data_IF_568006463896
#
_entry.id   IF_568006463896
#
_cell.length_a   1.000
_cell.length_b   1.000
_cell.length_c   1.000
_cell.angle_alpha   90.00
_cell.angle_beta   90.00
_cell.angle_gamma   90.00
#
_symmetry.space_group_name_H-M   'P 1'
#
loop_
_entity.id
_entity.type
_entity.pdbx_description
1 polymer ?
#
# COMPACT_ATOMS: atom_id res chain seq x y z
N UNK A 1 14.64 -30.91 -3.53
CA UNK A 1 14.73 -30.44 -1.99
C UNK A 1 15.39 -28.80 -1.35
N UNK A 2 14.79 -28.16 -0.77
CA UNK A 2 15.09 -26.59 -1.05
C UNK A 2 15.55 -26.73 0.82
N UNK A 3 16.79 -26.51 1.11
CA UNK A 3 17.53 -26.57 2.38
C UNK A 3 17.10 -25.75 3.19
N UNK A 4 16.62 -25.96 4.44
CA UNK A 4 15.77 -25.46 5.07
C UNK A 4 17.05 -24.61 6.55
N UNK A 5 18.17 -25.03 6.36
CA UNK A 5 18.90 -24.45 7.18
C UNK A 5 20.61 -24.58 6.71
N UNK A 6 20.23 -23.35 5.82
CA UNK A 6 21.49 -22.28 6.26
C UNK A 6 21.79 -21.21 7.23
N UNK A 7 22.69 -21.28 7.84
CA UNK A 7 22.62 -20.36 9.35
C UNK A 7 22.66 -18.75 8.81
N UNK A 8 22.16 -17.83 9.54
CA UNK A 8 21.61 -16.28 8.84
C UNK A 8 22.80 -15.76 8.80
N UNK A 9 23.42 -15.35 8.05
CA UNK A 9 24.56 -14.60 8.45
C UNK A 9 24.07 -13.01 8.98
N UNK A 10 25.12 -11.94 9.60
CA UNK A 10 24.94 -10.91 9.88
C UNK A 10 24.79 -10.06 8.27
N UNK A 11 25.26 -10.29 7.38
CA UNK A 11 25.18 -9.70 5.89
C UNK A 11 23.69 -9.95 5.46
N UNK A 12 23.20 -11.22 5.57
CA UNK A 12 21.80 -11.92 5.24
C UNK A 12 20.97 -11.32 5.85
N UNK A 13 20.73 -10.84 7.28
CA UNK A 13 19.81 -10.03 7.76
C UNK A 13 19.48 -8.50 7.63
N UNK A 14 21.22 -8.27 7.73
CA UNK A 14 21.12 -6.76 7.12
C UNK A 14 21.07 -6.58 5.50
N UNK A 15 20.55 -6.94 4.67
CA UNK A 15 20.28 -6.99 3.05
C UNK A 15 18.68 -7.02 3.40
N UNK A 16 18.55 -8.17 4.12
CA UNK A 16 17.34 -8.21 4.33
C UNK A 16 16.08 -7.33 4.60
N UNK A 17 16.64 -6.67 5.96
CA UNK A 17 16.30 -5.23 6.71
C UNK A 17 16.24 -3.76 5.84
N UNK A 18 17.31 -3.43 4.62
CA UNK A 18 17.37 -2.75 4.05
C UNK A 18 16.31 -2.69 3.30
N UNK A 19 16.85 -3.65 2.45
CA UNK A 19 15.21 -3.93 1.24
C UNK A 19 13.73 -4.15 1.47
N UNK A 20 13.95 -4.81 2.37
CA UNK A 20 12.43 -4.66 3.38
C UNK A 20 12.07 -3.34 3.76
N UNK A 21 12.77 -2.31 4.96
CA UNK A 21 12.74 -1.51 5.41
C UNK A 21 12.43 -0.43 3.63
N UNK A 22 13.08 -0.29 2.36
CA UNK A 22 12.81 0.22 1.28
C UNK A 22 11.40 0.05 0.40
N UNK A 23 11.36 -1.07 0.85
CA UNK A 23 10.11 -1.52 0.03
C UNK A 23 8.91 -0.84 0.74
N UNK A 24 9.17 -0.97 2.15
CA UNK A 24 8.03 -0.52 3.07
C UNK A 24 7.49 0.76 2.95
N UNK A 25 8.71 1.44 3.36
CA UNK A 25 8.88 2.69 3.02
C UNK A 25 8.01 3.72 1.80
N UNK A 26 8.70 2.78 0.28
CA UNK A 26 8.85 2.94 -0.61
C UNK A 26 7.12 2.83 -0.81
N UNK A 27 6.24 1.76 -0.09
CA UNK A 27 4.99 1.60 -0.22
C UNK A 27 3.98 2.67 0.73
N UNK A 28 3.96 3.38 1.44
CA UNK A 28 3.96 4.72 2.48
C UNK A 28 3.95 4.56 3.71
N UNK A 29 4.66 3.22 4.23
CA UNK A 29 4.34 2.95 5.49
C UNK A 29 4.51 3.79 6.23
N UNK A 30 4.59 4.11 7.71
CA UNK A 30 5.39 5.18 8.77
C UNK A 30 6.48 4.29 9.49
N UNK A 31 7.45 5.64 9.42
CA UNK A 31 8.74 5.38 9.88
C UNK A 31 9.00 4.46 10.74
N UNK A 32 8.55 5.42 12.17
CA UNK A 32 8.23 4.63 13.32
C UNK A 32 8.10 3.35 13.86
N UNK A 33 7.35 2.95 12.99
CA UNK A 33 6.06 1.29 13.11
C UNK A 33 7.74 0.61 12.58
N UNK A 34 8.59 1.25 11.58
CA UNK A 34 9.34 0.41 10.60
C UNK A 34 10.41 0.29 12.15
N UNK A 35 10.97 0.97 12.50
CA UNK A 35 12.27 1.24 13.07
C UNK A 35 11.82 0.67 14.35
N UNK A 36 10.60 0.60 15.01
CA UNK A 36 10.50 -0.61 16.14
C UNK A 36 10.43 -2.04 15.87
N UNK A 37 10.07 -2.25 14.58
CA UNK A 37 9.77 -3.52 13.66
C UNK A 37 11.18 -4.05 13.81
N UNK A 38 12.13 -3.56 12.61
CA UNK A 38 13.16 -3.65 12.33
C UNK A 38 13.97 -4.19 13.83
N UNK A 39 14.14 -3.14 14.49
CA UNK A 39 15.03 -3.43 15.59
C UNK A 39 14.51 -4.80 16.41
N UNK A 40 13.17 -4.79 16.99
CA UNK A 40 12.90 -6.34 17.31
C UNK A 40 13.39 -7.06 16.50
N UNK A 41 13.38 -7.05 15.31
CA UNK A 41 13.70 -8.38 14.71
C UNK A 41 15.18 -8.84 14.90
N UNK A 42 15.70 -7.63 15.14
CA UNK A 42 17.33 -7.91 15.40
C UNK A 42 17.35 -8.44 16.21
N UNK A 43 17.09 -8.08 17.96
CA UNK A 43 17.26 -8.36 18.76
C UNK A 43 16.74 -9.96 19.20
N UNK A 44 15.44 -10.00 18.32
CA UNK A 44 15.58 -11.68 18.58
C UNK A 44 16.07 -12.47 17.63
N UNK A 45 16.31 -12.53 16.77
CA UNK A 45 17.71 -12.98 15.80
C UNK A 45 19.55 -13.24 16.25
N UNK A 46 19.72 -12.27 17.23
CA UNK A 46 20.35 -12.37 18.15
C UNK A 46 21.80 -11.64 17.27
N UNK A 47 20.96 -10.64 16.59
CA UNK A 47 22.51 -9.46 16.12
C UNK A 47 20.80 -7.96 16.58
N UNK A 48 21.69 -7.40 17.56
CA UNK A 48 21.34 -6.17 17.81
C UNK A 48 21.65 -5.30 16.89
N UNK A 49 20.36 -4.31 16.65
CA UNK A 49 20.08 -3.77 15.14
C UNK A 49 19.51 -2.58 16.04
N UNK A 50 20.00 -1.21 15.08
CA UNK A 50 19.45 0.24 15.32
C UNK A 50 18.87 0.39 14.11
N UNK A 51 18.20 1.23 13.87
CA UNK A 51 17.19 2.12 12.32
C UNK A 51 16.83 3.28 12.14
N UNK A 52 17.55 3.68 11.74
CA UNK A 52 16.57 5.14 11.20
C UNK A 52 16.13 5.24 9.87
N UNK A 53 14.99 5.76 9.85
CA UNK A 53 14.20 5.49 8.98
C UNK A 53 13.85 6.94 8.65
N UNK A 54 13.96 7.90 7.42
CA UNK A 54 13.29 8.84 6.76
C UNK A 54 12.55 8.32 5.32
N UNK A 55 11.34 9.30 5.14
CA UNK A 55 10.79 9.26 3.94
C UNK A 55 11.47 8.75 2.56
N UNK A 56 13.07 9.19 2.65
CA UNK A 56 13.62 9.00 1.60
C UNK A 56 14.93 8.26 1.58
N UNK A 57 15.12 7.39 3.00
CA UNK A 57 15.78 6.28 2.84
C UNK A 57 15.89 5.63 4.29
N UNK A 58 16.91 4.70 4.45
CA UNK A 58 16.95 3.66 5.89
C UNK A 58 18.55 3.50 6.06
N UNK A 59 18.90 3.80 7.00
CA UNK A 59 20.13 3.64 7.75
C UNK A 59 19.66 2.08 8.57
N UNK A 60 20.56 0.89 8.60
CA UNK A 60 20.48 -0.14 9.35
C UNK A 60 21.77 -0.75 9.68
N UNK A 61 21.90 -0.41 10.68
CA UNK A 61 23.21 -0.79 11.55
C UNK A 61 23.42 -2.01 12.59
N UNK A 62 24.10 -3.06 12.36
CA UNK A 62 23.44 -4.10 13.43
C UNK A 62 25.15 -4.84 14.05
N UNK A 63 25.19 -5.38 14.65
CA UNK A 63 26.62 -5.61 15.66
C UNK A 63 26.64 -7.10 14.99
N UNK A 64 27.76 -7.84 14.41
CA UNK A 64 27.83 -8.99 14.24
C UNK A 64 28.39 -9.49 16.15
N UNK A 65 28.64 -11.24 15.99
CA UNK A 65 29.51 -12.08 16.79
C UNK A 65 30.70 -11.46 16.84
N UNK A 66 31.21 -11.04 16.23
CA UNK A 66 32.61 -10.30 16.18
C UNK A 66 32.78 -9.42 17.22
N UNK A 67 32.04 -8.32 17.40
CA UNK A 67 31.73 -7.10 17.73
C UNK A 67 31.80 -6.06 16.89
N UNK A 68 32.51 -6.55 15.92
CA UNK A 68 32.26 -5.39 14.24
C UNK A 68 30.94 -5.00 14.29
N UNK A 69 30.34 -3.47 13.61
CA UNK A 69 29.30 -2.94 13.17
C UNK A 69 29.32 -2.76 11.89
N UNK A 70 28.42 -3.37 10.88
CA UNK A 70 28.32 -3.01 9.37
C UNK A 70 26.77 -2.05 9.71
N UNK A 71 27.22 -0.81 8.62
CA UNK A 71 25.51 -0.22 8.36
C UNK A 71 25.65 -0.36 7.05
N UNK A 72 24.19 -0.53 6.46
CA UNK A 72 23.98 0.15 4.92
C UNK A 72 22.81 0.72 4.72
N UNK A 73 23.07 1.58 3.85
CA UNK A 73 22.13 3.02 3.55
C UNK A 73 21.45 2.52 2.36
N UNK A 74 19.77 2.43 2.66
CA UNK A 74 19.16 2.18 1.95
C UNK A 74 18.05 3.09 0.53
N UNK A 75 18.50 4.18 -0.48
CA UNK A 75 17.78 5.54 -0.89
C UNK A 75 16.49 4.68 -1.71
N UNK A 76 15.42 5.39 -1.16
CA UNK A 76 13.95 4.87 -2.41
C UNK A 76 13.79 6.08 -2.76
N UNK A 77 13.93 6.34 -4.47
CA UNK A 77 13.96 6.90 -5.35
C UNK A 77 12.35 7.21 -5.59
N UNK A 78 11.65 5.73 -5.55
CA UNK A 78 10.25 6.30 -6.15
C UNK A 78 9.39 5.42 -5.08
N UNK A 79 8.43 6.51 -4.62
CA UNK A 79 7.23 6.06 -3.45
C UNK A 79 6.07 6.93 -3.50
N UNK A 80 5.44 6.05 -3.53
CA UNK A 80 3.55 5.95 -3.01
C UNK A 80 3.16 5.23 -2.21
N UNK A 81 1.73 5.58 -1.71
CA UNK A 81 0.58 4.87 -1.17
C UNK A 81 0.39 3.86 -2.07
N UNK A 82 0.66 2.48 -1.58
CA UNK A 82 -0.12 1.21 -1.77
C UNK A 82 -0.22 -0.11 -1.04
N UNK A 83 -0.89 0.59 0.29
CA UNK A 83 -1.65 -0.42 0.71
C UNK A 83 -1.71 -1.89 0.78
N UNK A 84 -1.63 -2.10 -0.48
CA UNK A 84 -1.90 -3.61 -0.78
C UNK A 84 -0.26 -4.16 -0.80
N UNK A 85 0.27 -3.40 -1.15
CA UNK A 85 2.22 -3.89 -1.21
C UNK A 85 2.29 -3.74 0.17
N UNK A 86 1.91 -2.81 1.13
CA UNK A 86 2.13 -2.46 2.31
C UNK A 86 1.75 -4.02 3.31
N UNK A 87 0.30 -4.24 3.11
CA UNK A 87 0.00 -5.35 4.07
C UNK A 87 0.36 -6.80 3.74
N UNK A 88 0.68 -6.86 2.50
CA UNK A 88 1.55 -8.09 1.93
C UNK A 88 2.99 -7.93 2.69
N UNK A 89 3.80 -7.08 2.42
CA UNK A 89 4.98 -6.63 3.36
C UNK A 89 4.87 -7.26 4.67
N UNK A 90 4.08 -6.52 5.35
CA UNK A 90 3.97 -6.75 6.45
C UNK A 90 3.99 -8.12 6.73
N UNK A 91 2.56 -8.94 5.94
CA UNK A 91 2.54 -10.37 5.77
C UNK A 91 4.00 -11.31 6.10
N UNK A 92 4.82 -10.98 5.25
CA UNK A 92 6.67 -11.56 5.52
C UNK A 92 7.39 -11.21 6.17
N UNK A 93 7.13 -10.41 7.30
CA UNK A 93 7.65 -9.28 8.03
C UNK A 93 7.47 -10.52 9.01
N UNK A 94 5.95 -10.89 9.39
CA UNK A 94 5.10 -11.79 10.32
C UNK A 94 5.60 -12.87 10.03
N UNK A 95 5.68 -13.60 9.31
CA UNK A 95 6.15 -14.94 8.60
C UNK A 95 8.15 -14.78 9.42
N UNK A 96 8.30 -14.21 8.83
CA UNK A 96 9.88 -14.14 9.11
C UNK A 96 9.74 -13.78 10.86
N UNK A 97 8.92 -12.82 10.95
CA UNK A 97 9.28 -12.59 12.69
C UNK A 97 8.97 -14.09 13.61
N UNK A 98 8.00 -14.79 13.48
CA UNK A 98 7.66 -15.27 13.98
C UNK A 98 8.07 -16.76 13.59
N UNK A 99 9.33 -16.99 12.87
CA UNK A 99 10.18 -17.71 12.18
C UNK A 99 9.55 -19.26 11.60
N UNK A 100 8.70 -18.98 10.91
CA UNK A 100 8.03 -19.54 10.06
C UNK A 100 8.84 -19.93 8.74
N UNK A 101 9.19 -18.93 7.85
CA UNK A 101 10.42 -19.04 7.62
C UNK A 101 11.73 -18.33 7.33
N UNK A 102 12.64 -18.72 6.89
CA UNK A 102 14.05 -18.17 7.14
C UNK A 102 14.09 -16.76 6.94
N UNK A 103 15.47 -15.94 7.60
CA UNK A 103 15.58 -14.46 6.64
C UNK A 103 16.02 -14.68 4.70
N UNK A 104 16.72 -15.67 5.19
CA UNK A 104 17.28 -16.18 3.30
C UNK A 104 16.05 -16.36 2.47
N UNK A 105 15.01 -17.31 2.82
CA UNK A 105 13.92 -17.37 2.01
C UNK A 105 12.86 -16.15 2.36
N UNK A 106 12.62 -15.27 3.29
CA UNK A 106 11.87 -14.06 3.18
C UNK A 106 13.12 -12.70 2.09
N UNK A 107 14.40 -12.94 1.67
CA UNK A 107 14.84 -12.29 1.06
C UNK A 107 14.35 -12.73 -0.43
N UNK A 108 14.49 -14.02 -0.66
CA UNK A 108 14.03 -14.67 -1.66
C UNK A 108 12.46 -14.17 -2.42
N UNK A 109 12.10 -14.37 -1.53
CA UNK A 109 10.40 -14.08 -1.29
C UNK A 109 10.36 -12.00 -2.06
N UNK A 110 10.97 -11.43 -1.05
CA UNK A 110 11.09 -9.66 -1.24
C UNK A 110 11.62 -9.81 -3.02
N UNK A 111 12.55 -10.92 -3.58
CA UNK A 111 12.90 -10.59 -4.37
C UNK A 111 12.15 -10.80 -5.82
N UNK A 112 10.85 -11.79 -5.43
CA UNK A 112 10.05 -12.47 -6.46
C UNK A 112 9.44 -11.31 -7.25
N UNK A 113 8.92 -11.07 -8.40
CA UNK A 113 7.87 -10.66 -9.00
C UNK A 113 6.40 -10.69 -8.26
N UNK A 114 6.82 -11.96 -7.30
CA UNK A 114 4.96 -11.94 -6.78
C UNK A 114 4.26 -10.12 -6.20
N UNK A 115 5.23 -9.68 -5.76
CA UNK A 115 5.10 -8.37 -5.24
C UNK A 115 4.38 -7.62 -6.01
N UNK A 116 3.53 -7.75 -7.33
CA UNK A 116 3.21 -6.63 -8.14
C UNK A 116 1.40 -6.78 -8.56
N UNK A 117 1.33 -7.83 -8.09
CA UNK A 117 -0.17 -8.09 -8.22
C UNK A 117 -1.09 -8.00 -7.37
N UNK A 118 -2.15 -6.92 -7.72
CA UNK A 118 -2.96 -6.31 -6.71
C UNK A 118 -3.87 -7.65 -6.28
N UNK A 119 -4.21 -8.17 -4.95
CA UNK A 119 -5.41 -9.09 -4.07
C UNK A 119 -6.77 -9.19 -4.74
N UNK A 120 -6.71 -7.95 -5.93
CA UNK A 120 -8.21 -8.11 -5.92
C UNK A 120 -8.88 -8.10 -7.16
N UNK A 121 -9.29 -9.05 -7.93
CA UNK A 121 -10.29 -8.94 -9.14
C UNK A 121 -10.71 -7.45 -9.92
N UNK A 122 -10.90 -7.20 -11.04
CA UNK A 122 -11.58 -5.88 -11.55
C UNK A 122 -12.66 -5.56 -10.89
N UNK A 123 -13.79 -6.84 -10.81
CA UNK A 123 -15.16 -6.91 -10.46
C UNK A 123 -15.24 -6.57 -9.29
N UNK A 124 -14.25 -7.15 -8.19
CA UNK A 124 -14.50 -6.80 -6.84
C UNK A 124 -14.43 -5.07 -6.60
N UNK A 125 -13.48 -4.91 -7.19
CA UNK A 125 -13.31 -3.09 -6.67
C UNK A 125 -14.07 -2.73 -7.86
N UNK A 126 -14.71 -2.85 -9.06
CA UNK A 126 -15.78 -2.29 -9.22
C UNK A 126 -16.96 -2.11 -8.20
N UNK A 127 -17.30 -3.74 -7.80
CA UNK A 127 -18.61 -3.54 -6.42
C UNK A 127 -18.48 -3.06 -5.69
N UNK A 128 -17.15 -2.78 -4.91
CA UNK A 128 -16.97 -2.38 -3.91
C UNK A 128 -17.22 -0.52 -3.77
N UNK A 129 -16.48 -0.23 -5.59
CA UNK A 129 -17.06 1.13 -5.43
C UNK A 129 -17.98 1.48 -5.46
N UNK A 130 -18.96 0.35 -6.22
CA UNK A 130 -20.69 1.15 -6.14
C UNK A 130 -20.95 0.95 -4.94
N UNK A 131 -20.96 -0.32 -4.10
CA UNK A 131 -21.67 -0.84 -3.36
C UNK A 131 -21.23 0.72 -1.58
N UNK A 132 -20.08 1.59 -1.93
CA UNK A 132 -19.17 2.34 -0.68
C UNK A 132 -20.09 3.93 -1.52
N UNK A 133 -20.08 4.03 -3.07
CA UNK A 133 -21.05 5.30 -3.15
C UNK A 133 -22.44 5.40 -2.90
N UNK A 134 -22.88 4.11 -3.10
CA UNK A 134 -24.60 3.90 -3.08
C UNK A 134 -24.91 3.61 -1.49
N UNK A 135 -24.30 2.93 -0.87
CA UNK A 135 -24.39 3.36 0.88
C UNK A 135 -24.64 4.45 1.39
N UNK A 136 -23.32 5.25 1.49
CA UNK A 136 -23.46 6.15 1.76
C UNK A 136 -24.47 7.44 1.25
N UNK A 137 -24.91 7.66 0.22
CA UNK A 137 -25.76 8.34 -0.41
C UNK A 137 -27.29 7.81 0.08
N UNK A 138 -27.37 6.75 0.29
CA UNK A 138 -28.73 5.88 0.38
C UNK A 138 -29.05 6.37 2.09
N UNK A 139 -27.71 6.01 3.04
CA UNK A 139 -28.05 6.41 4.48
C UNK A 139 -28.01 7.90 4.45
N UNK A 140 -27.46 8.30 3.86
CA UNK A 140 -26.86 10.44 4.21
C UNK A 140 -28.54 10.88 3.31
N UNK A 141 -29.10 10.36 2.30
CA UNK A 141 -30.35 11.39 2.00
C UNK A 141 -31.52 10.44 1.86
N UNK A 142 -31.96 8.82 2.29
CA UNK A 142 -32.83 8.15 1.66
C UNK A 142 -33.67 8.28 0.30
N UNK A 143 -32.83 8.50 -0.71
CA UNK A 143 -33.44 8.54 -2.14
C UNK A 143 -32.76 7.52 -2.80
N UNK A 144 -33.53 6.25 -3.11
CA UNK A 144 -33.38 5.25 -3.90
C UNK A 144 -32.41 5.75 -5.18
N UNK A 145 -33.39 6.75 -6.00
CA UNK A 145 -32.35 7.03 -7.55
C UNK A 145 -31.13 7.75 -7.46
N UNK A 146 -30.92 8.73 -6.46
CA UNK A 146 -29.37 9.50 -6.28
C UNK A 146 -28.72 8.52 -5.44
N UNK A 147 -28.95 7.39 -4.89
CA UNK A 147 -28.19 6.52 -4.27
C UNK A 147 -27.31 5.62 -5.76
N UNK A 148 -28.08 5.45 -6.67
CA UNK A 148 -27.83 4.66 -7.60
C UNK A 148 -27.22 4.94 -8.33
N UNK A 149 -27.23 6.47 -8.94
CA UNK A 149 -26.78 7.15 -9.61
C UNK A 149 -25.18 7.77 -8.49
N UNK A 150 -25.39 7.82 -7.62
CA UNK A 150 -24.05 8.44 -6.74
C UNK A 150 -22.76 7.12 -6.43
N UNK A 151 -23.64 5.74 -6.56
CA UNK A 151 -22.71 4.48 -6.66
C UNK A 151 -22.26 4.43 -8.27
N UNK A 152 -22.61 4.43 -9.34
CA UNK A 152 -22.52 4.72 -10.58
C UNK A 152 -20.91 5.89 -10.76
N UNK A 153 -21.19 6.75 -10.81
CA UNK A 153 -20.20 8.11 -10.32
C UNK A 153 -19.35 7.63 -9.63
N UNK A 154 -19.35 7.06 -8.40
CA UNK A 154 -17.85 6.57 -7.63
C UNK A 154 -17.37 5.12 -8.32
N UNK A 155 -18.17 4.26 -9.32
CA UNK A 155 -17.20 3.52 -10.03
C UNK A 155 -16.66 4.30 -11.42
N UNK A 156 -17.55 5.10 -11.66
CA UNK A 156 -16.73 6.10 -12.70
C UNK A 156 -15.28 6.89 -12.73
N UNK A 157 -15.59 7.49 -11.37
CA UNK A 157 -14.63 8.07 -10.58
C UNK A 157 -13.07 7.35 -10.80
N UNK A 158 -13.18 5.68 -9.68
CA UNK A 158 -12.28 4.89 -9.10
C UNK A 158 -11.59 3.89 -11.11
N UNK A 159 -12.33 4.46 -11.87
CA UNK A 159 -11.73 3.92 -13.30
C UNK A 159 -11.05 4.80 -13.69
N UNK A 160 -11.17 6.38 -14.06
CA UNK A 160 -10.27 7.32 -14.61
C UNK A 160 -9.24 7.64 -13.32
N UNK A 161 -9.48 7.60 -12.25
CA UNK A 161 -8.73 7.85 -11.11
C UNK A 161 -7.56 6.51 -10.96
N UNK A 162 -7.88 5.48 -11.43
CA UNK A 162 -7.29 4.04 -11.23
C UNK A 162 -7.15 3.55 -12.64
N UNK A 163 -7.50 2.27 -12.91
CA UNK A 163 -7.30 1.27 -13.94
C UNK A 163 -7.09 2.23 -15.19
N UNK A 164 -8.02 2.87 -15.89
CA UNK A 164 -8.17 3.35 -16.70
C UNK A 164 -6.80 4.39 -17.78
N UNK A 165 -6.32 5.17 -16.65
CA UNK A 165 -5.98 6.27 -16.82
C UNK A 165 -4.18 5.67 -16.54
N UNK A 166 -4.02 4.59 -15.57
CA UNK A 166 -2.79 4.47 -14.70
C UNK A 166 -1.33 4.13 -15.83
N UNK A 167 -2.32 4.24 -17.42
CA UNK A 167 -1.32 3.45 -18.28
C UNK A 167 -0.74 4.53 -19.01
N UNK A 168 -1.63 5.80 -19.15
CA UNK A 168 -0.67 6.90 -19.59
C UNK A 168 -0.56 8.50 -18.81
N UNK A 169 -1.12 8.33 -17.89
CA UNK A 169 -0.58 9.29 -16.48
C UNK A 169 0.19 8.69 -15.25
N UNK A 170 1.45 8.98 -15.10
CA UNK A 170 2.17 8.56 -14.38
C UNK A 170 2.02 9.14 -12.95
N UNK A 171 1.88 10.45 -12.77
CA UNK A 171 1.11 11.20 -11.11
C UNK A 171 -0.17 10.94 -10.85
N UNK A 172 0.22 10.42 -9.88
CA UNK A 172 -1.48 10.20 -8.87
C UNK A 172 -1.78 11.38 -8.85
N UNK A 173 -0.97 12.46 -8.24
CA UNK A 173 -1.94 13.93 -8.09
C UNK A 173 -2.73 14.02 -9.25
N UNK A 174 -2.15 14.19 -10.58
CA UNK A 174 -3.16 14.56 -11.84
C UNK A 174 -4.39 13.17 -12.05
N UNK A 175 -4.10 11.84 -11.74
CA UNK A 175 -5.36 11.29 -11.71
C UNK A 175 -6.36 11.53 -10.55
N UNK A 176 -5.99 11.61 -9.61
CA UNK A 176 -7.31 12.36 -8.28
C UNK A 176 -7.67 13.39 -8.88
N UNK A 177 -6.89 14.29 -9.67
CA UNK A 177 -7.70 15.88 -9.85
C UNK A 177 -8.54 15.60 -11.24
N UNK A 178 -8.12 14.39 -12.08
CA UNK A 178 -9.29 14.23 -13.06
C UNK A 178 -10.34 13.18 -12.51
N UNK A 179 -10.55 12.30 -11.87
CA UNK A 179 -11.23 11.75 -10.91
C UNK A 179 -12.45 13.02 -10.30
N UNK A 180 -11.81 14.05 -9.72
CA UNK A 180 -12.48 14.53 -9.35
C UNK A 180 -13.29 15.59 -9.80
N UNK A 181 -12.73 15.81 -10.91
CA UNK A 181 -13.33 16.66 -12.36
C UNK A 181 -14.42 15.57 -12.84
N UNK A 182 -14.34 14.47 -13.22
CA UNK A 182 -15.46 13.98 -13.29
C UNK A 182 -16.48 13.48 -12.17
N UNK A 183 -15.81 13.14 -11.12
CA UNK A 183 -17.31 13.33 -10.25
C UNK A 183 -18.22 14.11 -10.00
N UNK A 184 -17.76 15.58 -10.24
CA UNK A 184 -18.59 17.11 -10.15
C UNK A 184 -19.05 17.35 -11.06
N UNK A 185 -18.50 17.04 -12.35
CA UNK A 185 -19.19 17.35 -13.98
C UNK A 185 -20.39 16.10 -13.85
N UNK A 186 -20.58 14.83 -13.74
CA UNK A 186 -21.23 13.58 -13.52
C UNK A 186 -22.44 14.23 -12.25
N UNK A 187 -22.18 14.75 -11.12
CA UNK A 187 -22.50 15.08 -10.09
C UNK A 187 -24.15 16.32 -10.42
N UNK A 188 -22.95 17.39 -11.23
CA UNK A 188 -24.00 18.25 -11.93
C UNK A 188 -24.97 17.86 -12.92
N UNK A 189 -24.67 17.22 -13.88
CA UNK A 189 -25.37 16.53 -15.02
C UNK A 189 -26.18 15.95 -14.57
N UNK A 190 -26.34 14.96 -13.52
CA UNK A 190 -27.33 14.21 -12.54
C UNK A 190 -28.29 15.22 -12.06
N UNK A 191 -28.35 16.03 -11.58
CA UNK A 191 -28.70 17.50 -10.63
C UNK A 191 -29.39 17.79 -11.36
N UNK A 192 -29.35 17.75 -12.82
CA UNK A 192 -30.18 18.47 -13.93
C UNK A 192 -31.23 17.79 -14.59
N UNK A 193 -31.31 16.30 -14.62
CA UNK A 193 -32.00 15.77 -14.80
C UNK A 193 -32.95 14.62 -13.53
N UNK A 194 -32.80 15.00 -12.14
CA UNK A 194 -33.30 14.44 -11.26
C UNK A 194 -33.42 15.92 -10.24
N UNK A 195 -34.37 16.14 -9.82
CA UNK A 195 -34.43 17.00 -8.84
C UNK A 195 -33.87 16.24 -7.05
N UNK A 196 -32.42 16.36 -6.69
CA UNK A 196 -32.05 15.97 -5.57
C UNK A 196 -30.74 16.75 -5.31
N UNK A 197 -30.48 16.91 -4.07
CA UNK A 197 -29.48 17.69 -3.27
C UNK A 197 -28.08 17.15 -4.35
N UNK A 198 -27.24 18.26 -4.85
CA UNK A 198 -26.24 18.09 -5.27
C UNK A 198 -25.14 16.69 -4.40
N UNK A 199 -25.14 17.24 -3.22
CA UNK A 199 -24.15 16.45 -1.82
C UNK A 199 -24.41 14.51 -2.08
N UNK A 200 -26.11 14.34 -2.43
CA UNK A 200 -25.85 13.08 -2.80
C UNK A 200 -25.80 11.92 -3.81
N UNK A 201 -25.16 13.06 -4.77
CA UNK A 201 -24.64 12.36 -6.10
C UNK A 201 -22.84 12.68 -5.81
N UNK A 202 -22.66 13.44 -5.19
CA UNK A 202 -20.90 13.51 -5.01
C UNK A 202 -20.52 13.22 -4.08
N UNK A 203 -21.17 12.61 -2.79
CA UNK A 203 -20.59 11.88 -1.90
C UNK A 203 -19.77 10.97 -2.08
N UNK A 204 -20.56 9.92 -3.59
CA UNK A 204 -19.91 8.99 -3.33
C UNK A 204 -18.28 8.82 -4.59
N UNK A 205 -18.07 9.64 -4.81
CA UNK A 205 -17.27 10.33 -5.77
C UNK A 205 -15.91 11.07 -4.82
N UNK A 206 -16.16 11.72 -3.99
CA UNK A 206 -15.06 11.77 -3.16
C UNK A 206 -14.46 10.80 -2.32
N UNK A 207 -14.82 9.76 -1.97
CA UNK A 207 -14.59 8.79 -0.94
C UNK A 207 -13.22 7.31 -2.04
N UNK A 208 -13.67 8.08 -3.35
CA UNK A 208 -12.99 7.03 -4.44
C UNK A 208 -11.47 7.95 -5.01
#
# INVERSE_FOLDING_TARGET
MINRNRPTTSDDALTFMAEYGRAYLASGGPTSRLEEALSGLGHKIGYPTEVFATPTGIFVSCVDKSGANHTTLSRIKDGGINLGRLCWLEGIFEDVYSQKISITQGNKILHSKALQKSPYKMWQCFMAAFLSGFALSITGFTLFWPALASGLIATATWWVAGPGTSHRISSSIFRDFMGATVTLALAALCQLLLPAPFEAYSIGGIII
#
